data_IF_352860512940
#
_entry.id   IF_352860512940
#
_cell.length_a   1.000
_cell.length_b   1.000
_cell.length_c   1.000
_cell.angle_alpha   90.00
_cell.angle_beta   90.00
_cell.angle_gamma   90.00
#
_symmetry.space_group_name_H-M   'P 1'
#
loop_
_entity.id
_entity.type
_entity.pdbx_description
1 polymer ?
#
# COMPACT_ATOMS: atom_id res chain seq x y z
N UNK A 1 2.01 21.43 -5.69
CA UNK A 1 2.89 20.34 -5.13
C UNK A 1 3.17 18.87 -6.01
N UNK A 2 4.51 18.51 -6.06
CA UNK A 2 4.81 16.91 -6.48
C UNK A 2 3.67 16.11 -5.59
N UNK A 3 3.34 15.42 -6.32
CA UNK A 3 2.71 14.20 -5.84
C UNK A 3 3.97 13.55 -4.98
N UNK A 4 3.28 12.34 -4.09
CA UNK A 4 4.35 11.57 -3.34
C UNK A 4 4.08 10.07 -3.84
N UNK A 5 4.87 9.34 -4.33
CA UNK A 5 4.58 7.95 -4.54
C UNK A 5 4.53 7.29 -3.04
N UNK A 6 3.71 6.49 -2.00
CA UNK A 6 3.63 5.89 -0.73
C UNK A 6 3.03 4.62 -1.33
N UNK A 7 3.94 4.31 -0.67
CA UNK A 7 4.05 2.35 -0.52
C UNK A 7 3.26 1.96 0.73
N UNK A 8 2.08 1.75 0.74
CA UNK A 8 0.99 1.51 1.78
C UNK A 8 0.67 0.32 2.02
N UNK A 9 0.80 -0.80 2.50
CA UNK A 9 0.30 -2.35 3.01
C UNK A 9 0.39 -3.10 4.44
N UNK A 10 -0.24 -4.17 4.38
CA UNK A 10 -0.37 -4.38 5.90
C UNK A 10 0.48 -5.32 5.25
N UNK A 11 1.86 -6.28 6.55
CA UNK A 11 2.89 -6.90 6.52
C UNK A 11 2.66 -7.99 7.73
N UNK A 12 2.80 -8.96 7.25
CA UNK A 12 3.01 -9.88 8.54
C UNK A 12 4.36 -9.82 9.45
N UNK A 13 4.36 -10.21 10.78
CA UNK A 13 5.39 -10.07 11.30
C UNK A 13 6.76 -10.31 10.98
N UNK A 14 6.75 -11.71 9.94
CA UNK A 14 8.13 -12.22 9.15
C UNK A 14 8.27 -11.95 8.00
N UNK A 15 7.28 -10.81 7.38
CA UNK A 15 7.74 -9.49 6.03
C UNK A 15 6.97 -10.27 4.97
N UNK A 16 5.62 -10.58 4.98
CA UNK A 16 5.12 -11.06 4.25
C UNK A 16 4.02 -10.37 3.84
N UNK A 17 3.15 -10.48 2.55
CA UNK A 17 2.48 -9.03 1.98
C UNK A 17 1.45 -9.89 1.70
N UNK A 18 1.43 -11.37 1.36
CA UNK A 18 0.61 -12.25 1.18
C UNK A 18 0.76 -13.33 1.73
N UNK A 19 -0.14 -14.58 1.35
CA UNK A 19 0.24 -16.41 1.68
C UNK A 19 1.27 -16.64 0.11
N UNK A 20 1.63 -18.05 0.37
CA UNK A 20 2.05 -18.71 -0.77
C UNK A 20 1.17 -18.30 -2.30
N UNK A 21 -0.17 -18.68 -2.09
CA UNK A 21 -0.98 -18.39 -3.26
C UNK A 21 -1.99 -17.36 -3.58
N UNK A 22 -1.77 -15.98 -2.67
CA UNK A 22 -1.88 -14.74 -2.42
C UNK A 22 -2.58 -14.50 -1.63
N UNK A 23 -3.32 -15.52 -0.21
CA UNK A 23 -3.98 -15.40 0.64
C UNK A 23 -3.47 -13.94 1.79
N UNK A 24 -5.17 -13.30 2.01
CA UNK A 24 -4.50 -12.16 2.87
C UNK A 24 -5.70 -11.98 4.03
N UNK A 25 -6.43 -13.40 4.28
CA UNK A 25 -7.69 -13.58 5.40
C UNK A 25 -7.09 -13.70 6.68
N UNK A 26 -5.84 -13.47 6.95
CA UNK A 26 -4.99 -13.28 7.76
C UNK A 26 -5.10 -11.28 8.26
N UNK A 27 -5.60 -10.90 7.50
CA UNK A 27 -5.48 -9.18 7.87
C UNK A 27 -6.67 -8.81 8.55
N UNK A 28 -6.40 -9.02 9.80
CA UNK A 28 -7.61 -8.55 10.82
C UNK A 28 -7.41 -7.23 10.74
N UNK A 29 -8.86 -6.85 10.71
CA UNK A 29 -9.46 -5.04 10.85
C UNK A 29 -9.70 -4.55 11.40
N UNK A 30 -8.89 -3.60 11.88
CA UNK A 30 -9.36 -3.14 13.02
C UNK A 30 -9.88 -1.47 13.19
N UNK A 31 -11.21 -1.49 14.41
CA UNK A 31 -12.22 -0.58 14.09
C UNK A 31 -11.53 0.74 13.88
N UNK A 32 -10.07 0.84 14.37
CA UNK A 32 -9.69 2.12 14.64
C UNK A 32 -9.09 2.64 13.31
N UNK A 33 -9.11 2.12 12.39
CA UNK A 33 -8.50 2.44 10.81
C UNK A 33 -9.71 2.62 10.29
N UNK A 34 -9.06 4.30 9.71
CA UNK A 34 -10.19 4.95 9.18
C UNK A 34 -9.67 5.14 7.49
N UNK A 35 -10.17 3.77 6.82
CA UNK A 35 -10.36 3.76 5.50
C UNK A 35 -10.77 4.74 4.80
N UNK A 36 -11.97 4.96 4.81
CA UNK A 36 -12.72 6.67 4.28
C UNK A 36 -11.17 7.83 4.31
N UNK A 37 -10.79 8.02 5.13
CA UNK A 37 -9.69 9.13 5.68
C UNK A 37 -8.50 8.58 5.04
N UNK A 38 -7.99 7.64 4.91
CA UNK A 38 -7.15 6.55 4.21
C UNK A 38 -7.38 7.41 2.60
N UNK A 39 -8.10 6.86 1.69
CA UNK A 39 -8.78 7.09 0.47
C UNK A 39 -8.71 8.31 0.08
N UNK A 40 -8.98 9.51 1.01
CA UNK A 40 -9.14 10.68 0.74
C UNK A 40 -7.64 11.76 -0.06
N UNK A 41 -6.38 10.47 0.80
CA UNK A 41 -5.47 11.29 0.31
C UNK A 41 -4.58 11.24 -1.06
N UNK A 42 -5.47 10.18 -1.52
CA UNK A 42 -4.85 9.58 -2.86
C UNK A 42 -5.40 9.79 -3.58
N UNK A 43 -5.41 9.61 -5.10
CA UNK A 43 -6.39 10.08 -6.43
C UNK A 43 -5.91 8.74 -7.25
N UNK A 44 -4.68 8.39 -7.11
CA UNK A 44 -4.33 6.97 -7.97
C UNK A 44 -3.66 5.96 -7.31
N UNK A 45 -4.45 4.76 -7.74
CA UNK A 45 -3.44 3.61 -7.17
C UNK A 45 -3.39 2.90 -8.15
N UNK A 46 -1.33 2.60 -7.94
CA UNK A 46 -0.83 1.57 -8.50
C UNK A 46 -0.46 -0.07 -8.73
N UNK A 47 -0.74 -0.85 -9.24
CA UNK A 47 -0.42 -2.09 -8.57
C UNK A 47 0.37 -2.75 -9.87
N UNK A 48 1.30 -3.86 -9.52
CA UNK A 48 1.13 -4.93 -10.62
C UNK A 48 0.24 -5.83 -11.24
N UNK A 49 0.21 -6.87 -12.17
CA UNK A 49 -0.94 -8.09 -12.41
C UNK A 49 -1.08 -9.20 -11.37
N UNK A 50 -0.60 -9.38 -10.73
CA UNK A 50 -0.66 -10.42 -9.44
C UNK A 50 -1.55 -9.77 -8.62
N UNK A 51 -1.70 -8.78 -8.38
CA UNK A 51 -2.25 -8.06 -6.61
C UNK A 51 -3.72 -7.90 -7.46
N UNK A 52 -3.43 -7.37 -8.89
CA UNK A 52 -4.83 -7.03 -9.22
C UNK A 52 -5.86 -8.63 -9.50
N UNK A 53 -5.08 -9.55 -10.26
CA UNK A 53 -5.70 -10.82 -10.00
C UNK A 53 -6.32 -11.11 -8.69
N UNK A 54 -5.60 -11.01 -7.54
CA UNK A 54 -5.83 -10.87 -5.94
C UNK A 54 -7.09 -10.45 -6.17
N UNK A 55 -7.05 -8.97 -6.48
CA UNK A 55 -8.55 -8.22 -6.03
C UNK A 55 -9.71 -8.47 -7.11
N UNK A 56 -9.36 -9.10 -8.12
CA UNK A 56 -10.58 -9.14 -8.60
C UNK A 56 -11.20 -11.26 -8.73
N UNK A 57 -10.46 -11.82 -8.16
CA UNK A 57 -10.93 -13.21 -7.65
C UNK A 57 -11.72 -12.85 -6.69
N UNK A 58 -11.69 -12.08 -6.04
CA UNK A 58 -13.29 -11.90 -4.90
C UNK A 58 -14.18 -11.39 -5.29
N UNK A 59 -14.55 -11.07 -6.57
CA UNK A 59 -15.79 -10.86 -7.43
C UNK A 59 -15.72 -8.83 -7.66
N UNK A 60 -15.18 -8.36 -7.36
CA UNK A 60 -14.57 -6.64 -7.62
C UNK A 60 -14.19 -6.90 -9.10
N UNK A 61 -14.44 -5.69 -9.59
CA UNK A 61 -13.80 -5.56 -10.86
C UNK A 61 -12.45 -4.87 -10.86
N UNK A 62 -11.74 -4.91 -9.61
CA UNK A 62 -9.96 -3.75 -9.51
C UNK A 62 -10.29 -2.89 -9.19
N UNK A 63 -11.75 -2.27 -9.00
CA UNK A 63 -11.70 -0.60 -8.88
C UNK A 63 -11.40 -0.63 -7.50
N UNK A 64 -10.84 0.80 -7.08
CA UNK A 64 -10.69 1.15 -5.89
C UNK A 64 -11.68 2.68 -5.81
N UNK A 65 -13.05 2.97 -4.71
CA UNK A 65 -13.63 3.61 -4.77
C UNK A 65 -12.99 4.73 -4.58
N UNK A 66 -13.18 6.14 -6.11
CA UNK A 66 -12.68 7.53 -5.85
C UNK A 66 -11.16 7.45 -6.59
N UNK A 67 -10.42 6.57 -6.69
CA UNK A 67 -9.00 6.22 -6.93
C UNK A 67 -9.01 6.26 -9.07
N UNK A 68 -8.65 6.52 -9.48
CA UNK A 68 -7.53 6.08 -10.61
C UNK A 68 -6.73 4.86 -10.78
N UNK A 69 -7.13 3.69 -11.06
CA UNK A 69 -6.87 2.42 -10.88
C UNK A 69 -5.66 2.10 -12.23
N UNK A 70 -4.40 1.87 -11.55
CA UNK A 70 -3.23 1.71 -13.07
C UNK A 70 -2.68 0.19 -12.48
N UNK A 71 -2.85 -0.55 -13.26
CA UNK A 71 -2.48 -2.19 -13.29
C UNK A 71 -1.07 -2.40 -14.51
N UNK A 72 0.15 -2.23 -14.04
CA UNK A 72 1.06 -2.28 -15.30
C UNK A 72 0.98 -4.25 -15.33
N UNK A 73 1.05 -4.33 -16.76
CA UNK A 73 0.65 -5.72 -17.08
C UNK A 73 1.20 -5.66 -18.14
N UNK A 74 2.35 -6.88 -18.73
CA UNK A 74 2.73 -7.40 -20.27
C UNK A 74 1.71 -8.75 -20.74
N UNK A 75 0.43 -9.00 -20.07
CA UNK A 75 -0.39 -9.83 -20.53
C UNK A 75 -2.12 -9.41 -20.41
N UNK A 76 -2.23 -8.99 -19.72
CA UNK A 76 -3.83 -8.33 -19.63
C UNK A 76 -4.13 -7.67 -21.21
N UNK A 77 -5.17 -7.79 -21.59
CA UNK A 77 -5.69 -6.65 -22.48
C UNK A 77 -6.63 -5.61 -21.90
N UNK A 78 -6.23 -4.21 -22.42
CA UNK A 78 -6.95 -3.26 -21.37
C UNK A 78 -8.56 -3.09 -21.94
N UNK A 79 -9.05 -3.38 -22.64
CA UNK A 79 -10.80 -3.66 -23.17
C UNK A 79 -11.13 -4.36 -21.75
N UNK A 80 -10.87 -5.26 -21.08
CA UNK A 80 -11.91 -5.98 -20.09
C UNK A 80 -12.15 -5.43 -19.25
N UNK A 81 -11.62 -4.39 -18.52
CA UNK A 81 -11.90 -3.61 -16.78
C UNK A 81 -12.39 -2.54 -16.79
N UNK A 82 -13.70 -2.40 -16.85
CA UNK A 82 -14.31 -0.44 -16.32
C UNK A 82 -13.54 -0.19 -15.20
N UNK A 83 -13.04 0.83 -15.47
CA UNK A 83 -12.45 1.89 -14.24
C UNK A 83 -11.25 1.75 -13.76
N UNK A 84 -10.33 0.55 -14.60
CA UNK A 84 -9.01 0.20 -14.47
C UNK A 84 -8.47 0.37 -16.13
N UNK A 85 -6.98 0.47 -15.62
CA UNK A 85 -6.02 0.88 -16.77
C UNK A 85 -5.39 0.65 -16.67
N UNK A 86 -5.33 -1.15 -18.14
CA UNK A 86 -4.14 -1.64 -17.91
C UNK A 86 -3.50 -0.95 -18.83
N UNK A 87 -1.94 -1.06 -18.16
CA UNK A 87 -0.72 -0.72 -19.08
C UNK A 87 0.39 -1.46 -19.47
N UNK A 88 1.16 -1.42 -20.25
CA UNK A 88 2.44 -2.21 -20.16
C UNK A 88 3.69 -1.45 -20.69
N UNK A 89 3.16 -0.27 -20.38
CA UNK A 89 4.88 1.42 -20.87
C UNK A 89 5.66 0.81 -19.49
N UNK A 90 7.01 1.40 -19.57
CA UNK A 90 7.62 1.03 -18.34
C UNK A 90 6.81 1.92 -17.07
N UNK A 91 6.92 1.24 -15.99
CA UNK A 91 6.56 1.58 -14.65
C UNK A 91 6.70 2.57 -14.09
N UNK A 92 8.30 3.07 -14.47
CA UNK A 92 9.11 3.73 -13.76
C UNK A 92 9.04 5.56 -14.37
N UNK A 93 8.82 5.46 -15.59
CA UNK A 93 8.28 6.19 -16.56
C UNK A 93 6.83 6.55 -16.09
N UNK A 94 5.90 5.66 -16.27
CA UNK A 94 4.62 6.49 -16.04
C UNK A 94 4.35 7.06 -14.34
N UNK A 95 5.36 6.21 -13.33
CA UNK A 95 5.10 7.05 -12.69
C UNK A 95 5.76 7.91 -12.07
N UNK A 96 7.00 8.44 -12.58
CA UNK A 96 7.57 9.83 -12.87
C UNK A 96 6.97 10.92 -13.52
N UNK A 97 5.79 10.64 -14.16
CA UNK A 97 5.12 11.27 -15.14
C UNK A 97 4.06 11.93 -14.57
N UNK A 98 3.21 10.81 -13.84
CA UNK A 98 2.60 10.83 -12.59
C UNK A 98 2.56 11.46 -11.41
N UNK A 99 3.89 11.52 -11.24
CA UNK A 99 4.34 12.59 -9.73
C UNK A 99 4.71 13.75 -10.50
N UNK A 100 4.91 14.38 -11.66
CA UNK A 100 5.39 15.59 -12.15
C UNK A 100 3.87 16.31 -12.23
N UNK A 101 2.39 15.74 -12.36
CA UNK A 101 1.49 16.38 -12.40
C UNK A 101 1.00 16.33 -11.38
N UNK A 102 -0.02 17.59 -11.26
CA UNK A 102 -1.07 17.88 -10.31
C UNK A 102 -1.68 17.16 -9.69
N UNK A 103 -2.36 16.98 -8.45
CA UNK A 103 -2.66 15.89 -7.88
C UNK A 103 -2.80 15.35 -6.46
N UNK A 104 -3.33 14.43 -5.67
CA UNK A 104 -3.11 13.78 -4.43
C UNK A 104 -1.59 12.78 -4.37
N UNK A 105 -1.87 12.32 -3.47
CA UNK A 105 -0.78 11.14 -3.79
C UNK A 105 -1.13 10.00 -4.47
N UNK A 106 0.02 8.92 -4.83
CA UNK A 106 -0.12 7.67 -5.34
C UNK A 106 -0.01 6.76 -4.13
N UNK A 107 -0.64 5.51 -4.42
CA UNK A 107 -0.74 5.06 -3.82
C UNK A 107 -0.24 3.62 -4.34
N UNK A 108 1.03 3.46 -3.74
CA UNK A 108 1.78 1.95 -4.26
C UNK A 108 1.07 0.58 -4.13
N UNK A 109 0.19 0.36 -4.09
CA UNK A 109 -0.95 -0.69 -3.34
C UNK A 109 -0.31 -1.88 -3.40
N UNK A 110 0.72 -1.92 -4.36
CA UNK A 110 1.19 -3.05 -4.27
C UNK A 110 2.09 -4.27 -5.55
N UNK A 111 2.63 -5.05 -5.83
CA UNK A 111 3.37 -5.84 -4.51
C UNK A 111 4.68 -5.79 -4.73
N UNK A 112 5.22 -6.41 -3.92
CA UNK A 112 6.85 -6.31 -3.52
C UNK A 112 8.03 -6.18 -4.82
N UNK A 113 7.50 -6.87 -5.61
CA UNK A 113 8.53 -6.69 -6.99
C UNK A 113 8.48 -5.33 -7.84
N UNK A 114 7.24 -4.21 -7.73
CA UNK A 114 6.95 -3.31 -8.13
C UNK A 114 7.56 -2.30 -7.48
N UNK A 115 7.44 -2.64 -6.14
CA UNK A 115 7.65 -1.82 -5.24
C UNK A 115 9.56 -1.40 -5.09
N UNK A 116 10.22 -2.97 -5.63
CA UNK A 116 11.29 -2.96 -5.46
C UNK A 116 12.40 -1.85 -6.78
N UNK A 117 11.22 -2.18 -8.02
CA UNK A 117 11.79 -1.26 -9.18
C UNK A 117 11.72 0.44 -8.90
N UNK A 118 10.32 0.64 -8.44
CA UNK A 118 10.22 1.85 -7.96
C UNK A 118 11.41 2.43 -6.84
N UNK A 119 11.63 1.66 -6.08
CA UNK A 119 12.67 1.93 -4.63
C UNK A 119 13.87 2.27 -5.67
N UNK A 120 15.10 1.42 -6.77
CA UNK A 120 15.61 1.44 -7.01
C UNK A 120 15.72 2.61 -7.94
N UNK A 121 14.41 2.71 -8.86
CA UNK A 121 14.45 4.20 -9.58
C UNK A 121 14.39 5.44 -8.11
N UNK A 122 14.39 5.43 -7.23
CA UNK A 122 14.20 6.59 -6.36
C UNK A 122 13.19 6.83 -6.61
N UNK A 123 11.91 6.15 -6.88
CA UNK A 123 10.63 7.31 -6.99
C UNK A 123 9.75 7.10 -5.82
N UNK A 124 10.17 5.96 -4.57
CA UNK A 124 9.10 5.95 -3.82
C UNK A 124 9.40 6.97 -2.68
N UNK A 125 8.68 7.75 -2.02
CA UNK A 125 8.97 8.94 -1.00
C UNK A 125 8.55 8.54 0.27
N UNK A 126 7.60 7.27 0.40
CA UNK A 126 7.18 6.77 1.76
C UNK A 126 7.28 5.26 1.79
N UNK A 127 7.23 4.43 3.20
CA UNK A 127 7.12 3.34 3.57
C UNK A 127 5.84 3.54 4.37
N UNK A 128 5.14 2.92 4.60
CA UNK A 128 3.60 2.94 5.39
C UNK A 128 3.41 1.28 5.64
N UNK A 129 3.57 0.58 6.70
CA UNK A 129 3.35 -0.70 6.88
C UNK A 129 2.24 -0.87 8.12
N UNK A 130 1.36 -1.58 8.41
CA UNK A 130 0.82 -2.31 8.73
C UNK A 130 1.07 -3.71 9.59
N UNK A 131 1.99 -3.68 10.64
CA UNK A 131 2.42 -4.61 10.99
C UNK A 131 1.45 -5.54 11.75
N UNK A 132 1.11 -6.88 11.10
CA UNK A 132 0.23 -7.70 11.91
C UNK A 132 0.86 -9.06 12.96
N UNK A 133 0.31 -9.16 14.04
CA UNK A 133 0.95 -10.45 14.81
C UNK A 133 0.91 -11.76 14.50
N UNK A 134 0.88 -11.55 13.33
CA UNK A 134 0.95 -13.04 12.59
C UNK A 134 2.43 -13.48 12.07
N UNK A 135 2.83 -14.50 11.89
CA UNK A 135 4.26 -15.23 11.33
C UNK A 135 3.27 -16.38 10.38
N UNK A 136 3.59 -16.40 9.06
CA UNK A 136 3.18 -16.57 7.67
C UNK A 136 3.78 -17.83 7.48
N UNK A 137 5.73 -17.20 7.49
CA UNK A 137 6.40 -18.75 7.44
C UNK A 137 6.73 -19.16 5.96
N UNK A 138 5.67 -18.84 4.96
CA UNK A 138 6.12 -18.25 3.76
C UNK A 138 4.96 -17.42 3.02
N UNK A 139 5.28 -16.94 1.97
CA UNK A 139 4.36 -16.03 1.59
C UNK A 139 5.09 -14.65 0.29
N UNK A 140 4.35 -13.87 -0.18
CA UNK A 140 4.91 -13.01 -1.08
C UNK A 140 5.25 -11.75 -0.28
N UNK A 141 6.38 -11.36 -0.10
CA UNK A 141 7.99 -11.00 0.74
C UNK A 141 7.47 -9.56 -0.26
N UNK A 142 7.12 -8.22 1.65
CA UNK A 142 7.03 -7.20 1.15
C UNK A 142 8.08 -6.66 0.14
N UNK A 143 9.37 -7.16 -0.07
CA UNK A 143 10.26 -6.46 -0.66
C UNK A 143 10.66 -7.53 -1.46
N UNK A 144 11.16 -7.49 -2.82
CA UNK A 144 11.92 -8.60 -3.94
C UNK A 144 13.44 -8.06 -3.45
N UNK A 145 14.11 -9.50 -3.63
CA UNK A 145 15.52 -9.05 -2.98
C UNK A 145 16.24 -7.81 -3.88
N UNK A 146 16.78 -7.40 -3.60
CA UNK A 146 17.98 -6.49 -4.06
C UNK A 146 18.66 -5.62 -3.53
N UNK A 147 19.52 -4.47 -3.55
CA UNK A 147 20.41 -3.21 -2.58
C UNK A 147 19.15 -3.10 -1.43
N UNK A 148 20.10 -3.21 -0.27
CA UNK A 148 19.58 -2.69 0.67
C UNK A 148 19.20 -1.08 1.06
N UNK A 149 18.30 -0.45 1.31
CA UNK A 149 17.82 1.24 1.60
C UNK A 149 17.80 1.23 3.10
N UNK A 150 18.28 2.52 3.39
CA UNK A 150 18.14 2.54 5.01
C UNK A 150 16.87 3.62 5.04
N UNK A 151 15.68 3.59 5.79
CA UNK A 151 14.40 4.12 6.21
C UNK A 151 14.77 5.20 7.16
N UNK A 152 13.86 6.21 7.23
CA UNK A 152 14.20 6.96 8.86
C UNK A 152 12.61 7.12 8.82
N UNK A 153 12.47 6.50 10.42
CA UNK A 153 10.90 6.35 11.10
C UNK A 153 10.33 7.61 11.38
N UNK A 154 9.47 8.20 10.95
CA UNK A 154 8.70 9.07 10.69
C UNK A 154 7.56 9.36 11.90
N UNK A 155 6.76 8.40 11.73
CA UNK A 155 5.77 7.74 12.93
C UNK A 155 5.59 6.35 13.06
N UNK A 156 4.55 6.15 14.42
CA UNK A 156 4.79 4.77 15.22
C UNK A 156 3.28 4.68 15.46
N UNK A 157 2.84 3.72 15.39
CA UNK A 157 1.06 3.54 16.09
C UNK A 157 0.74 2.01 16.63
N UNK A 158 0.64 1.76 18.15
CA UNK A 158 0.16 0.24 18.04
C UNK A 158 -1.26 0.61 18.57
N UNK A 159 -2.32 -0.04 17.83
CA UNK A 159 -3.65 -0.03 17.79
C UNK A 159 -3.84 -1.47 19.14
N UNK A 160 -4.62 -1.28 20.31
CA UNK A 160 -4.38 -1.74 21.03
C UNK A 160 -6.24 -2.98 20.79
N UNK A 161 -6.69 -3.10 20.24
CA UNK A 161 -7.53 -4.27 20.21
C UNK A 161 -7.03 -4.97 19.02
N UNK A 162 -6.45 -4.86 17.96
CA UNK A 162 -5.68 -5.65 17.00
C UNK A 162 -4.32 -6.20 17.41
N UNK A 163 -3.57 -5.60 18.16
CA UNK A 163 -2.13 -5.92 18.26
C UNK A 163 -1.58 -5.26 17.55
N UNK A 164 -1.88 -4.63 16.10
CA UNK A 164 -1.18 -3.98 14.72
C UNK A 164 -0.02 -2.93 15.24
N UNK A 165 0.75 -2.97 14.95
CA UNK A 165 1.94 -2.19 15.14
C UNK A 165 2.06 -1.23 13.28
N UNK A 166 1.42 -0.05 13.31
CA UNK A 166 1.99 0.77 11.85
C UNK A 166 2.74 1.88 12.22
N UNK A 167 3.63 1.56 11.28
CA UNK A 167 4.98 1.61 11.15
C UNK A 167 5.21 2.75 9.32
N UNK A 168 5.57 4.44 9.82
CA UNK A 168 5.80 5.27 8.44
C UNK A 168 7.41 5.49 8.67
N UNK A 169 7.80 5.53 7.45
CA UNK A 169 9.10 5.57 7.23
C UNK A 169 8.99 6.81 6.12
N UNK A 170 10.38 7.61 6.12
CA UNK A 170 10.68 8.02 4.78
C UNK A 170 11.72 7.35 4.37
N UNK A 171 11.51 7.58 2.83
CA UNK A 171 12.70 6.94 1.92
C UNK A 171 13.56 8.22 1.56
N UNK A 172 15.20 7.84 1.54
CA UNK A 172 16.08 9.09 1.24
C UNK A 172 15.63 9.63 -0.04
N UNK A 173 15.86 10.67 -0.25
CA UNK A 173 15.71 11.35 -1.54
C UNK A 173 14.42 11.80 -1.79
N UNK A 174 13.33 11.06 -0.63
CA UNK A 174 11.97 11.24 -1.17
C UNK A 174 10.96 12.93 -0.44
N UNK A 175 9.74 12.87 -1.38
CA UNK A 175 9.74 14.35 -1.03
C UNK A 175 9.14 14.33 0.06
N UNK A 176 9.63 15.90 1.20
CA UNK A 176 8.71 15.64 2.47
C UNK A 176 9.01 14.41 3.06
N UNK A 177 8.49 14.66 4.38
CA UNK A 177 8.73 14.09 5.45
C UNK A 177 7.29 12.80 5.16
N UNK A 178 7.31 11.46 6.04
CA UNK A 178 6.04 10.46 5.92
C UNK A 178 4.57 10.86 6.53
N UNK A 179 3.96 11.17 6.23
CA UNK A 179 2.57 11.45 6.70
C UNK A 179 2.36 11.02 8.33
N UNK A 180 1.49 11.54 9.13
CA UNK A 180 1.31 11.01 10.19
C UNK A 180 0.17 9.73 10.16
N UNK A 181 0.18 8.82 10.82
CA UNK A 181 -0.80 8.00 10.80
C UNK A 181 -2.41 7.98 11.39
N UNK A 182 -3.21 8.44 10.68
CA UNK A 182 -4.42 8.57 10.92
C UNK A 182 -5.17 7.26 11.25
N UNK A 183 -5.75 7.46 12.42
CA UNK A 183 -6.83 5.98 13.16
C UNK A 183 -7.57 7.22 13.85
N UNK A 184 -9.30 6.57 13.77
CA UNK A 184 -10.03 7.25 14.85
C UNK A 184 -9.59 6.95 16.28
N UNK A 185 -10.01 7.36 17.22
CA UNK A 185 -9.79 7.41 18.76
C UNK A 185 -10.88 6.30 18.72
N UNK A 186 -10.60 5.34 19.29
CA UNK A 186 -11.93 4.35 19.77
C UNK A 186 -12.25 4.97 20.88
N UNK A 187 -13.80 5.08 20.92
CA UNK A 187 -14.77 5.47 21.81
C UNK A 187 -14.15 5.34 23.54
N UNK A 188 -13.82 5.56 24.43
CA UNK A 188 -13.64 5.32 25.58
C UNK A 188 -15.38 4.81 26.10
N UNK A 189 -15.10 2.99 26.02
CA UNK A 189 -16.20 2.68 26.57
C UNK A 189 -16.14 2.67 28.15
N UNK A 190 -17.16 3.31 28.44
CA UNK A 190 -17.26 3.80 30.47
C UNK A 190 -17.85 2.51 30.37
N UNK A 191 -17.01 1.67 30.97
CA UNK A 191 -17.38 0.56 31.95
C UNK A 191 -18.31 1.30 33.29
N UNK A 192 -19.67 1.29 33.05
CA UNK A 192 -20.33 1.33 34.54
C UNK A 192 -19.93 0.49 35.58
N UNK A 193 -19.18 -0.01 36.15
CA UNK A 193 -19.33 -0.45 37.54
C UNK A 193 -20.72 0.23 38.17
N UNK A 194 -21.28 -1.45 38.50
CA UNK A 194 -22.42 -1.69 39.27
C UNK A 194 -22.31 -1.86 40.44
#
# INVERSE_FOLDING_TARGET
MSRRLRYQVAVSLDGFIAGPNGEYDWIVMDPAIDFAALFKDFDTAVMGRKTYEVLTAQGGHGALPGLDVVVFSRTLRPVTHPGVRIVNDDPCELVAALKAKPGRDIWLYGGGVLFRSFLDAGLVDTVEVAVIPVLLGAGVPLLAPGAATKLTLADQKTLPVSGIVALAYSVPGGIGPAPRIRYVKAAKTRVRSS
#
